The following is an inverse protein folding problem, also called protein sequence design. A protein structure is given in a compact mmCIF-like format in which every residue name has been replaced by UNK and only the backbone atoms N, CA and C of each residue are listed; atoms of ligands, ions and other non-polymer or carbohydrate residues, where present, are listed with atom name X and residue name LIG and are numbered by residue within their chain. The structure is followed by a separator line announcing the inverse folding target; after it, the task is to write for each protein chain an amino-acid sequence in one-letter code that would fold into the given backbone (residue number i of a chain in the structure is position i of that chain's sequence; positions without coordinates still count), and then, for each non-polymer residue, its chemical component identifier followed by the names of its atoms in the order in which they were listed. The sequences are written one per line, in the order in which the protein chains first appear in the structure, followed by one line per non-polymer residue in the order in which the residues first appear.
data_IF_241295721499
#
_entry.id   IF_241295721499
#
_cell.length_a   1.000
_cell.length_b   1.000
_cell.length_c   1.000
_cell.angle_alpha   90.00
_cell.angle_beta   90.00
_cell.angle_gamma   90.00
#
_symmetry.space_group_name_H-M   'P 1'
#
loop_
_entity.id
_entity.type
_entity.pdbx_description
1 polymer ?
#
# COMPACT_ATOMS: atom_id res chain seq x y z
N UNK A 1 4.78 1.48 -22.61
CA UNK A 1 4.94 2.62 -21.17
C UNK A 1 5.46 0.77 -20.31
N UNK A 2 4.76 -0.32 -21.20
CA UNK A 2 5.01 -1.27 -20.62
C UNK A 2 6.72 -1.59 -20.54
N UNK A 3 7.03 -2.01 -21.62
CA UNK A 3 8.47 -2.19 -21.48
C UNK A 3 9.63 -1.28 -20.59
N UNK A 4 8.93 0.19 -20.84
CA UNK A 4 9.68 0.98 -20.32
C UNK A 4 10.11 0.40 -18.79
N UNK A 5 8.99 0.20 -17.88
CA UNK A 5 8.78 -0.24 -16.46
C UNK A 5 9.41 -1.35 -16.55
N UNK A 6 9.06 -2.66 -17.73
CA UNK A 6 9.58 -4.16 -17.40
C UNK A 6 11.35 -3.88 -17.17
N UNK A 7 11.66 -3.01 -18.12
CA UNK A 7 13.12 -2.28 -18.53
C UNK A 7 13.67 -1.75 -16.96
N UNK A 8 12.82 -0.56 -16.54
CA UNK A 8 13.52 -0.11 -15.29
C UNK A 8 13.43 -1.30 -13.92
N UNK A 9 12.38 -2.39 -13.77
CA UNK A 9 12.29 -2.96 -12.62
C UNK A 9 13.03 -3.65 -12.85
N UNK A 10 13.83 -4.30 -14.22
CA UNK A 10 14.66 -5.44 -14.04
C UNK A 10 16.50 -4.69 -13.71
N UNK A 11 16.64 -3.69 -14.26
CA UNK A 11 17.57 -3.01 -13.85
C UNK A 11 17.80 -2.28 -12.31
N UNK A 12 16.75 -1.53 -11.95
CA UNK A 12 16.64 -1.27 -10.87
C UNK A 12 16.33 -1.88 -9.14
N UNK A 13 15.24 -2.87 -9.66
CA UNK A 13 14.51 -3.61 -8.59
C UNK A 13 14.88 -5.24 -9.06
N UNK A 14 15.73 -5.93 -9.34
CA UNK A 14 16.01 -6.83 -10.08
C UNK A 14 15.34 -8.16 -9.55
N UNK A 15 15.34 -8.05 -7.90
CA UNK A 15 14.46 -9.45 -6.96
C UNK A 15 13.48 -8.80 -7.52
N UNK A 16 12.62 -8.18 -7.55
CA UNK A 16 11.17 -8.37 -7.79
C UNK A 16 10.87 -9.01 -9.10
N UNK A 17 11.59 -9.03 -9.62
CA UNK A 17 11.56 -10.15 -11.17
C UNK A 17 11.57 -11.91 -10.67
N UNK A 18 11.94 -11.72 -9.12
CA UNK A 18 12.34 -13.26 -9.23
C UNK A 18 11.65 -13.63 -7.70
N UNK A 19 11.73 -12.63 -6.27
CA UNK A 19 10.92 -12.45 -5.45
C UNK A 19 9.86 -12.68 -5.60
N UNK A 20 8.72 -13.29 -4.27
CA UNK A 20 7.23 -12.65 -4.15
C UNK A 20 7.20 -11.63 -3.44
N UNK A 21 6.01 -10.75 -3.46
CA UNK A 21 5.62 -9.47 -3.30
C UNK A 21 4.32 -9.12 -2.83
N UNK A 22 4.29 -8.69 -2.26
CA UNK A 22 2.29 -7.97 -1.77
C UNK A 22 2.43 -6.77 -2.82
N UNK A 23 1.54 -6.72 -3.39
CA UNK A 23 0.78 -5.57 -4.10
C UNK A 23 0.10 -5.26 -3.47
N UNK A 24 -0.34 -3.95 -2.86
CA UNK A 24 -1.48 -3.25 -2.15
C UNK A 24 -2.70 -2.49 -3.10
N UNK A 25 -3.49 -3.03 -3.08
CA UNK A 25 -4.50 -2.56 -4.42
C UNK A 25 -5.75 -2.30 -3.29
N UNK A 26 -6.10 -0.55 -3.56
CA UNK A 26 -6.91 -0.14 -2.80
C UNK A 26 -8.39 -0.46 -3.99
N UNK A 27 -8.27 -0.93 -5.04
CA UNK A 27 -9.59 -0.45 -6.19
C UNK A 27 -9.13 0.84 -6.66
N UNK A 28 -8.40 1.79 -6.55
CA UNK A 28 -8.15 3.10 -7.19
C UNK A 28 -7.76 3.15 -8.26
N UNK A 29 -7.44 3.78 -9.00
CA UNK A 29 -6.94 3.73 -10.65
C UNK A 29 -5.54 3.56 -10.82
N UNK A 30 -4.42 4.42 -9.44
CA UNK A 30 -2.67 4.23 -9.64
C UNK A 30 -3.19 2.56 -8.86
N UNK A 31 -3.71 2.48 -7.87
CA UNK A 31 -3.39 0.55 -7.53
C UNK A 31 -3.56 -0.20 -8.91
N UNK A 32 -4.41 -0.08 -9.42
CA UNK A 32 -5.18 -1.04 -10.59
C UNK A 32 -4.10 -1.36 -11.90
N UNK A 33 -3.76 0.11 -11.93
CA UNK A 33 -2.09 0.12 -12.94
C UNK A 33 -1.08 -0.28 -12.07
N UNK A 34 -0.60 0.03 -10.90
CA UNK A 34 0.95 -0.47 -10.32
C UNK A 34 0.30 -2.65 -10.66
N UNK A 35 -0.69 -2.97 -10.14
CA UNK A 35 -1.08 -4.40 -10.18
C UNK A 35 -1.09 -4.56 -11.57
N UNK A 36 -1.51 -4.32 -12.67
CA UNK A 36 -1.08 -4.90 -13.94
C UNK A 36 0.60 -4.46 -14.43
N UNK A 37 0.68 -3.37 -13.87
CA UNK A 37 2.36 -3.17 -14.36
C UNK A 37 2.61 -4.70 -13.98
N UNK A 38 2.53 -4.87 -12.61
CA UNK A 38 3.13 -6.39 -11.96
C UNK A 38 2.76 -7.58 -12.49
N UNK A 39 1.56 -7.28 -13.07
CA UNK A 39 1.31 -8.73 -13.94
C UNK A 39 2.76 -8.90 -15.50
N UNK A 40 2.78 -7.71 -15.88
CA UNK A 40 3.53 -7.87 -16.87
C UNK A 40 5.25 -8.38 -16.21
N UNK A 41 5.78 -7.84 -15.26
CA UNK A 41 6.73 -8.10 -14.94
C UNK A 41 6.97 -9.38 -14.46
N UNK A 42 6.17 -10.06 -13.07
CA UNK A 42 6.23 -11.61 -12.75
C UNK A 42 4.58 -11.22 -12.01
N UNK A 43 4.35 -12.74 -12.50
CA UNK A 43 3.04 -13.07 -11.51
C UNK A 43 3.28 -13.45 -10.49
N UNK A 44 4.34 -13.88 -9.59
CA UNK A 44 5.26 -14.03 -8.34
C UNK A 44 4.76 -13.00 -6.77
N UNK A 45 3.28 -12.73 -6.86
CA UNK A 45 2.53 -11.72 -5.87
C UNK A 45 1.11 -11.86 -5.73
N UNK A 46 1.24 -11.17 -4.35
CA UNK A 46 -0.41 -11.45 -3.34
C UNK A 46 -0.57 -10.23 -3.38
N UNK A 47 -2.13 -9.92 -3.15
CA UNK A 47 -2.90 -8.77 -3.39
C UNK A 47 -3.26 -8.44 -2.20
N UNK A 48 -2.98 -7.00 -1.62
CA UNK A 48 -3.91 -7.12 0.11
C UNK A 48 -4.62 -5.75 -0.13
N UNK A 49 -5.70 -6.14 0.51
CA UNK A 49 -6.75 -5.01 0.74
C UNK A 49 -7.31 -4.54 1.85
N UNK A 50 -7.31 -3.43 2.02
CA UNK A 50 -7.89 -3.19 3.66
C UNK A 50 -9.34 -1.89 3.06
N UNK A 51 -10.33 -2.67 3.45
CA UNK A 51 -12.11 -1.88 3.24
C UNK A 51 -11.90 -1.32 4.28
N UNK A 52 -11.97 -0.25 4.75
CA UNK A 52 -11.82 0.47 6.00
C UNK A 52 -13.34 1.10 6.47
N UNK A 53 -14.57 0.39 5.30
CA UNK A 53 -15.82 0.74 5.53
C UNK A 53 -16.34 2.57 5.73
N UNK A 54 -15.51 3.22 5.23
CA UNK A 54 -15.46 4.84 5.34
C UNK A 54 -16.33 5.83 3.86
N UNK A 55 -17.07 4.40 2.93
CA UNK A 55 -17.60 5.23 2.10
C UNK A 55 -19.20 4.24 2.02
N UNK A 56 -19.58 3.27 3.30
CA UNK A 56 -20.27 2.20 2.82
C UNK A 56 -20.24 1.68 1.33
N UNK A 57 -21.16 1.28 0.69
CA UNK A 57 -21.45 0.17 0.37
C UNK A 57 -20.42 0.57 -1.25
N UNK A 58 -19.68 1.81 -1.21
CA UNK A 58 -18.66 2.24 -2.47
C UNK A 58 -17.44 1.65 -1.68
N UNK A 59 -16.81 1.41 -1.03
CA UNK A 59 -15.95 0.33 -0.32
C UNK A 59 -15.80 -0.87 -0.19
N UNK A 60 -17.10 -1.66 -0.26
CA UNK A 60 -17.48 -2.87 -0.48
C UNK A 60 -17.27 -2.98 -2.03
N UNK A 61 -17.88 -2.89 -2.43
CA UNK A 61 -17.42 -2.39 -4.22
C UNK A 61 -16.48 -2.68 -4.53
N UNK A 62 -15.45 -1.69 -3.87
CA UNK A 62 -13.82 -2.12 -4.36
C UNK A 62 -13.35 -3.06 -3.95
N UNK A 63 -13.93 -4.03 -2.51
CA UNK A 63 -13.40 -4.97 -2.67
C UNK A 63 -13.86 -6.20 -3.18
N UNK A 64 -14.72 -6.00 -3.78
CA UNK A 64 -15.58 -6.92 -4.62
C UNK A 64 -14.59 -7.16 -6.22
N UNK A 65 -14.60 -5.56 -6.61
CA UNK A 65 -13.61 -5.33 -7.50
C UNK A 65 -12.35 -5.83 -7.71
N UNK A 66 -11.55 -5.81 -6.95
CA UNK A 66 -10.17 -6.35 -6.71
C UNK A 66 -10.14 -7.51 -6.50
N UNK A 67 -10.92 -8.26 -5.89
CA UNK A 67 -11.18 -9.62 -5.71
C UNK A 67 -11.29 -10.23 -7.17
N UNK A 68 -12.49 -9.99 -7.82
CA UNK A 68 -12.46 -10.10 -9.28
C UNK A 68 -11.87 -10.20 -9.84
N UNK A 69 -10.30 -8.95 -9.66
CA UNK A 69 -9.72 -8.76 -10.67
C UNK A 69 -8.34 -9.97 -10.32
N UNK A 70 -8.32 -10.41 -8.95
CA UNK A 70 -6.95 -11.23 -8.81
C UNK A 70 -7.90 -12.44 -9.10
N UNK A 71 -9.14 -13.20 -9.08
CA UNK A 71 -9.24 -14.08 -9.91
C UNK A 71 -9.47 -14.64 -10.90
N UNK A 72 -9.41 -13.65 -11.62
CA UNK A 72 -9.65 -13.18 -13.71
C UNK A 72 -7.73 -13.76 -13.68
N UNK A 73 -6.77 -13.29 -13.14
CA UNK A 73 -5.56 -13.39 -13.19
C UNK A 73 -5.07 -14.58 -12.25
N UNK A 74 -5.57 -15.19 -11.57
CA UNK A 74 -4.97 -15.99 -10.47
C UNK A 74 -3.63 -15.70 -9.85
N UNK A 75 -4.33 -14.71 -9.18
CA UNK A 75 -3.56 -13.85 -8.09
C UNK A 75 -4.23 -14.42 -6.51
N UNK A 76 -3.32 -14.20 -5.81
CA UNK A 76 -4.33 -14.86 -4.53
C UNK A 76 -4.37 -13.25 -4.02
N UNK A 77 -6.00 -13.30 -3.00
CA UNK A 77 -6.35 -12.07 -2.79
C UNK A 77 -6.55 -12.49 -1.21
N UNK A 78 -6.08 -11.61 -0.40
CA UNK A 78 -5.84 -11.25 1.03
C UNK A 78 -6.47 -9.55 1.00
N UNK A 79 -8.09 -9.77 2.22
CA UNK A 79 -8.50 -8.45 2.04
C UNK A 79 -8.47 -8.84 3.96
N UNK A 80 -9.12 -7.33 4.42
CA UNK A 80 -9.48 -7.09 6.14
C UNK A 80 -10.17 -5.66 5.61
N UNK A 81 -11.16 -6.13 6.96
CA UNK A 81 -12.51 -5.07 7.12
C UNK A 81 -12.72 -4.11 8.21
N UNK A 82 -12.28 -3.38 8.62
CA UNK A 82 -11.95 -2.43 10.09
C UNK A 82 -13.03 -1.32 9.55
N UNK A 83 -13.72 -1.64 11.12
CA UNK A 83 -14.10 -0.44 11.67
C UNK A 83 -13.92 0.57 11.75
N UNK A 84 -13.63 1.54 11.21
CA UNK A 84 -12.84 2.61 11.70
C UNK A 84 -13.47 3.97 12.34
N UNK A 85 -14.78 3.60 12.04
CA UNK A 85 -15.49 4.85 12.95
C UNK A 85 -15.62 4.27 14.37
N UNK A 86 -15.97 3.00 14.80
CA UNK A 86 -15.77 2.35 16.04
C UNK A 86 -14.46 2.72 16.53
N UNK A 87 -13.48 2.43 16.12
CA UNK A 87 -12.16 2.98 16.60
C UNK A 87 -12.11 4.29 16.74
N UNK A 88 -12.17 5.15 16.39
CA UNK A 88 -12.39 6.27 16.36
C UNK A 88 -12.89 6.88 17.62
N UNK A 89 -14.13 6.54 18.07
CA UNK A 89 -14.49 6.97 18.99
C UNK A 89 -13.95 6.24 20.39
N UNK A 90 -12.49 5.68 20.24
CA UNK A 90 -11.93 5.30 21.52
C UNK A 90 -10.75 5.84 20.93
N UNK A 91 -10.05 6.75 19.82
CA UNK A 91 -8.82 7.08 19.35
C UNK A 91 -9.04 9.00 19.42
N UNK A 92 -8.17 9.78 20.00
CA UNK A 92 -7.59 10.72 19.19
C UNK A 92 -7.07 11.19 17.94
N UNK A 93 -6.46 10.26 17.53
CA UNK A 93 -5.85 9.96 15.96
C UNK A 93 -7.00 10.47 15.20
N UNK A 94 -6.71 10.94 14.27
CA UNK A 94 -7.26 11.47 12.78
C UNK A 94 -7.75 10.13 12.24
N UNK A 95 -9.29 9.49 11.71
CA UNK A 95 -9.70 8.29 10.95
C UNK A 95 -8.49 8.25 9.69
N UNK A 96 -7.51 9.52 8.95
CA UNK A 96 -6.80 9.08 8.17
C UNK A 96 -5.85 8.02 8.82
N UNK A 97 -5.19 8.66 9.69
CA UNK A 97 -3.97 8.11 10.76
C UNK A 97 -4.41 6.88 11.25
N UNK A 98 -5.74 6.80 11.91
CA UNK A 98 -6.10 4.89 12.18
C UNK A 98 -5.98 4.30 11.33
N UNK A 99 -6.57 4.64 10.08
CA UNK A 99 -6.65 4.09 8.63
C UNK A 99 -4.94 3.51 8.44
N UNK A 100 -3.97 4.37 8.27
CA UNK A 100 -2.88 4.46 7.83
C UNK A 100 -2.54 2.88 8.53
N UNK A 101 -2.38 3.26 10.04
CA UNK A 101 -2.04 2.38 11.10
C UNK A 101 -2.13 1.06 10.83
N UNK A 102 -3.95 1.07 10.71
CA UNK A 102 -3.94 -0.43 10.47
C UNK A 102 -3.53 -0.79 9.15
N UNK A 103 -3.43 -0.40 8.19
CA UNK A 103 -3.04 -0.92 7.01
C UNK A 103 -1.70 -1.02 6.70
N UNK A 104 -0.69 -0.39 7.66
CA UNK A 104 0.47 -1.09 7.68
C UNK A 104 0.43 -2.52 8.49
N UNK A 105 -0.41 -2.05 9.41
CA UNK A 105 -0.25 -3.10 10.80
C UNK A 105 -0.45 -4.94 10.13
N UNK A 106 -1.94 -4.40 8.70
CA UNK A 106 -2.22 -5.44 8.06
C UNK A 106 -1.19 -6.32 6.67
N UNK A 107 -0.38 -5.05 6.98
CA UNK A 107 0.59 -5.67 5.29
C UNK A 107 2.13 -6.28 6.14
N UNK A 108 2.07 -6.01 7.03
CA UNK A 108 3.39 -6.43 8.13
C UNK A 108 2.50 -8.31 8.76
N UNK A 109 1.46 -7.97 8.81
CA UNK A 109 0.82 -9.66 9.26
C UNK A 109 1.44 -10.29 8.11
N UNK A 110 0.59 -9.66 6.70
CA UNK A 110 0.53 -10.76 5.56
C UNK A 110 2.18 -11.17 5.48
N UNK A 111 3.57 -10.06 5.30
CA UNK A 111 4.46 -10.43 5.16
C UNK A 111 5.09 -11.42 5.72
N UNK A 112 4.55 -11.13 7.37
CA UNK A 112 5.23 -12.00 8.19
C UNK A 112 4.92 -13.03 8.25
N UNK A 113 3.73 -13.61 7.85
CA UNK A 113 2.71 -15.08 7.72
C UNK A 113 3.32 -15.34 6.40
N UNK A 114 3.46 -15.16 5.59
CA UNK A 114 3.95 -15.42 4.03
C UNK A 114 5.50 -15.42 3.95
N UNK A 115 6.44 -14.50 5.01
CA UNK A 115 7.39 -14.61 4.57
C UNK A 115 8.26 -13.98 2.99
N UNK A 116 7.08 -12.31 3.32
CA UNK A 116 7.46 -11.91 1.81
C UNK A 116 7.97 -10.33 2.34
N UNK A 117 9.24 -10.10 2.10
CA UNK A 117 10.12 -8.93 2.16
C UNK A 117 9.03 -7.49 1.33
N UNK A 118 8.42 -7.67 -0.20
CA UNK A 118 8.48 -6.67 -0.93
C UNK A 118 7.12 -6.55 -0.65
N UNK A 119 7.11 -4.66 -0.04
CA UNK A 119 5.15 -4.35 -0.51
C UNK A 119 5.81 -3.34 -1.36
N UNK A 120 4.47 -3.25 -2.25
CA UNK A 120 4.71 -2.52 -3.60
C UNK A 120 2.98 -1.77 -3.34
N UNK A 121 3.48 -0.45 -2.80
CA UNK A 121 2.09 0.84 -3.16
C UNK A 121 2.14 1.64 -4.47
N UNK A 122 0.83 2.02 -4.35
CA UNK A 122 0.92 2.92 -5.90
C UNK A 122 1.05 4.66 -5.62
N UNK A 123 2.08 4.55 -4.26
CA UNK A 123 2.01 6.52 -4.19
C UNK A 123 2.73 6.42 -5.28
N UNK A 124 2.66 8.27 -5.14
CA UNK A 124 3.57 8.72 -6.25
C UNK A 124 3.39 9.96 -6.15
N UNK A 125 4.72 10.98 -6.95
CA UNK A 125 5.20 11.94 -6.27
C UNK A 125 4.31 12.63 -6.24
N UNK A 126 2.87 13.05 -6.33
CA UNK A 126 2.31 14.35 -6.31
C UNK A 126 1.55 14.14 -4.81
N UNK A 127 1.37 12.48 -4.52
CA UNK A 127 1.24 12.32 -2.77
C UNK A 127 1.68 12.68 -2.16
N UNK A 128 3.32 12.69 -2.24
CA UNK A 128 4.26 13.28 -1.32
C UNK A 128 4.28 14.57 -1.91
N UNK A 129 3.98 15.52 -2.72
CA UNK A 129 3.85 16.98 -2.65
C UNK A 129 2.70 17.22 -2.22
N UNK A 130 1.28 16.83 -2.05
CA UNK A 130 0.24 16.84 -1.72
C UNK A 130 0.26 16.94 -0.45
N UNK A 131 0.67 16.02 0.92
CA UNK A 131 0.91 15.82 1.53
C UNK A 131 2.13 16.77 2.36
N UNK A 132 3.16 17.49 1.86
CA UNK A 132 4.25 18.16 2.20
C UNK A 132 3.37 19.63 1.85
N UNK A 133 2.66 19.79 0.94
CA UNK A 133 1.65 21.06 1.04
C UNK A 133 0.98 21.53 1.85
N UNK A 134 0.10 20.21 2.32
CA UNK A 134 -0.41 19.91 3.30
C UNK A 134 0.07 20.69 4.92
N UNK A 135 0.62 19.69 5.36
CA UNK A 135 1.86 19.92 6.43
C UNK A 135 2.09 21.47 6.65
N UNK A 136 2.96 22.04 5.66
CA UNK A 136 3.21 23.47 5.44
C UNK A 136 2.18 23.92 5.66
N UNK A 137 0.78 24.09 5.62
CA UNK A 137 0.12 24.86 5.92
C UNK A 137 -0.74 25.16 6.94
N UNK A 138 -0.42 23.22 7.66
CA UNK A 138 -0.79 23.60 9.35
C UNK A 138 0.59 23.66 10.03
N UNK A 139 1.76 23.87 9.60
CA UNK A 139 2.67 24.48 10.55
C UNK A 139 3.31 23.61 11.27
N UNK A 140 3.36 22.24 10.46
CA UNK A 140 4.27 21.27 11.20
C UNK A 140 5.73 21.15 11.17
N UNK A 141 6.02 20.85 12.19
CA UNK A 141 7.94 21.34 12.39
C UNK A 141 8.43 19.87 11.08
N UNK A 142 9.64 20.29 11.42
CA UNK A 142 10.95 19.18 10.31
C UNK A 142 10.15 17.72 10.05
N UNK A 143 9.78 16.89 11.32
CA UNK A 143 8.99 15.53 10.84
C UNK A 143 8.05 15.60 9.87
N UNK A 144 6.78 16.38 10.13
CA UNK A 144 5.90 16.51 9.15
C UNK A 144 6.28 16.88 7.53
N UNK A 145 7.49 17.45 7.40
CA UNK A 145 7.68 17.87 5.86
C UNK A 145 8.83 16.55 5.25
N UNK A 146 8.79 15.62 5.76
CA UNK A 146 9.35 14.04 5.39
C UNK A 146 8.77 13.72 4.35
N UNK A 147 7.68 13.80 4.20
CA UNK A 147 6.76 13.09 3.34
C UNK A 147 6.36 11.60 4.27
N UNK A 148 5.66 11.03 2.94
CA UNK A 148 5.68 9.80 3.10
C UNK A 148 6.96 8.80 3.11
N UNK A 149 7.37 8.50 4.58
CA UNK A 149 8.80 7.95 4.73
C UNK A 149 8.26 6.23 4.06
N UNK A 150 8.85 5.65 3.34
CA UNK A 150 8.88 4.34 2.79
C UNK A 150 9.40 3.74 3.90
N UNK A 151 8.98 3.03 4.71
CA UNK A 151 9.31 2.24 5.81
C UNK A 151 9.43 1.01 5.47
N UNK A 152 11.27 0.78 4.74
CA UNK A 152 11.57 -0.33 4.93
C UNK A 152 12.20 -1.02 6.41
N UNK A 153 11.71 -2.45 6.94
CA UNK A 153 11.85 -3.12 7.73
C UNK A 153 13.36 -2.76 8.25
N UNK A 154 13.69 -2.76 7.69
CA UNK A 154 15.48 -2.50 8.06
C UNK A 154 16.13 -1.37 8.24
N UNK A 155 14.95 -0.01 8.46
CA UNK A 155 15.53 1.40 8.76
C UNK A 155 15.59 1.49 10.48
N UNK A 156 14.81 0.02 11.31
CA UNK A 156 14.69 0.20 12.99
C UNK A 156 16.13 -0.12 13.52
N UNK A 157 16.85 -0.49 12.63
CA UNK A 157 18.07 -1.04 13.41
C UNK A 157 19.33 -0.49 13.14
N UNK A 158 19.01 1.09 12.53
CA UNK A 158 20.03 2.26 11.99
C UNK A 158 20.30 3.06 12.76
N UNK A 159 18.87 3.38 13.72
CA UNK A 159 19.00 4.83 14.87
C UNK A 159 19.93 4.33 16.35
N UNK A 160 20.10 3.18 16.43
CA UNK A 160 20.69 2.95 17.92
C UNK A 160 21.68 2.65 17.40
N UNK A 161 22.98 3.74 17.03
CA UNK A 161 24.41 3.80 16.86
C UNK A 161 25.08 5.14 17.63
#
# INVERSE_FOLDING_TARGET
MLSKFESYIKDQFPYLVKEKSIVCCSGGVDSVVLFNLMLSVNKNFVVAHCNFKLRADDSDGDEEFVKKLCKQNSIKFYSKSFDTKKIKETSKSSIQMIARDLRYDFFDEISSRLNIKHILTAHHLNDSLESFLINISRGSGLDGLTGCLLYTSDAADEYDR
#
